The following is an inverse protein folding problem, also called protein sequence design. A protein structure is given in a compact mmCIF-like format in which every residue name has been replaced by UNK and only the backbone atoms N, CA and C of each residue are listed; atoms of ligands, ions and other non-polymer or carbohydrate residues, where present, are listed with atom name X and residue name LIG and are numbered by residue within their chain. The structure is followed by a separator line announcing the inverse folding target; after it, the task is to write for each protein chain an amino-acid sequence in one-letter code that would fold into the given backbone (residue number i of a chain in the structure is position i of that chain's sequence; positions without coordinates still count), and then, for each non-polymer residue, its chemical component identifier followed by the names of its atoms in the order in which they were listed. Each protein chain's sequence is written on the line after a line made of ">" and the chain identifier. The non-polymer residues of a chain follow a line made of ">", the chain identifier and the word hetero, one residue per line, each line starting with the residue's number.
data_IF_497612146409
#
_entry.id   IF_497612146409
#
_cell.length_a   1.000
_cell.length_b   1.000
_cell.length_c   1.000
_cell.angle_alpha   90.00
_cell.angle_beta   90.00
_cell.angle_gamma   90.00
#
_symmetry.space_group_name_H-M   'P 1'
#
loop_
_entity.id
_entity.type
_entity.pdbx_description
1 polymer ?
#
# COMPACT_ATOMS: atom_id res chain seq x y z
N UNK A 1 6.07 -12.43 -14.15
CA UNK A 1 6.49 -11.73 -13.45
C UNK A 1 6.14 -10.65 -12.40
N UNK A 2 4.32 -10.46 -12.10
CA UNK A 2 4.08 -9.93 -11.51
C UNK A 2 3.85 -8.64 -11.53
N UNK A 3 3.09 -7.36 -10.62
CA UNK A 3 3.08 -5.90 -10.69
C UNK A 3 4.04 -5.38 -10.83
N UNK A 4 5.04 -5.62 -9.49
CA UNK A 4 6.33 -5.37 -9.07
C UNK A 4 7.31 -4.89 -10.31
N UNK A 5 7.76 -6.30 -11.22
CA UNK A 5 8.37 -6.23 -12.25
C UNK A 5 8.28 -5.16 -13.34
N UNK A 6 6.80 -5.47 -13.61
CA UNK A 6 6.01 -4.09 -14.76
C UNK A 6 6.51 -2.81 -14.00
N UNK A 7 6.35 -2.09 -13.05
CA UNK A 7 6.33 -1.26 -12.30
C UNK A 7 7.68 -0.73 -12.14
N UNK A 8 8.90 -1.92 -11.68
CA UNK A 8 10.53 -1.68 -11.60
C UNK A 8 10.78 -1.32 -13.55
N UNK A 9 9.97 -1.88 -14.14
CA UNK A 9 10.36 -1.36 -15.78
C UNK A 9 10.21 0.07 -16.31
N UNK A 10 8.84 0.52 -15.71
CA UNK A 10 8.32 1.95 -15.47
C UNK A 10 9.29 2.55 -14.63
N UNK A 11 9.43 2.56 -14.05
CA UNK A 11 10.28 3.53 -12.93
C UNK A 11 11.63 3.59 -13.94
N UNK A 12 12.10 2.60 -14.21
CA UNK A 12 13.86 2.62 -15.02
C UNK A 12 13.51 3.19 -16.34
N UNK A 13 12.60 3.21 -17.24
CA UNK A 13 12.15 3.92 -18.60
C UNK A 13 12.02 5.32 -18.21
N UNK A 14 11.71 5.89 -17.05
CA UNK A 14 11.36 7.00 -16.46
C UNK A 14 12.11 7.99 -16.84
N UNK A 15 12.01 9.48 -16.86
CA UNK A 15 13.02 10.23 -16.89
C UNK A 15 12.55 11.88 -16.05
N UNK A 16 11.85 11.62 -15.30
CA UNK A 16 11.02 12.76 -14.81
C UNK A 16 11.46 12.59 -13.00
N UNK A 17 11.20 13.79 -12.32
CA UNK A 17 11.82 13.70 -11.08
C UNK A 17 10.84 12.75 -10.44
N UNK A 18 9.41 12.84 -10.56
CA UNK A 18 8.62 12.05 -9.97
C UNK A 18 8.46 10.73 -10.89
N UNK A 19 7.25 9.75 -10.41
CA UNK A 19 6.90 8.46 -10.97
C UNK A 19 5.52 8.78 -10.78
N UNK A 20 4.13 9.02 -11.13
CA UNK A 20 3.03 8.34 -11.22
C UNK A 20 2.31 6.93 -10.99
N UNK A 21 2.45 6.43 -9.90
CA UNK A 21 1.66 5.01 -10.39
C UNK A 21 0.42 4.53 -10.58
N UNK A 22 -0.52 3.86 -10.94
CA UNK A 22 -1.99 4.32 -11.36
C UNK A 22 -2.26 3.22 -11.85
N UNK A 23 -3.62 2.30 -11.18
CA UNK A 23 -4.26 1.38 -11.47
C UNK A 23 -4.66 1.40 -12.95
N UNK A 24 -4.87 0.34 -13.96
CA UNK A 24 -5.83 0.29 -15.35
C UNK A 24 -6.95 0.64 -15.01
N UNK A 25 -8.12 0.09 -13.98
CA UNK A 25 -9.04 -0.04 -13.46
C UNK A 25 -9.70 1.56 -12.71
N UNK A 26 -8.65 2.83 -12.54
CA UNK A 26 -8.92 3.80 -12.50
C UNK A 26 -8.81 5.52 -13.31
N UNK A 27 -10.06 6.26 -12.76
CA UNK A 27 -10.13 7.65 -13.59
C UNK A 27 -9.61 8.81 -12.26
N UNK A 28 -8.36 9.10 -13.05
CA UNK A 28 -8.12 10.44 -12.67
C UNK A 28 -8.77 11.79 -12.70
N UNK A 29 -8.93 12.39 -11.66
CA UNK A 29 -9.93 13.91 -11.29
C UNK A 29 -8.84 14.93 -11.94
N UNK A 30 -9.34 15.87 -12.93
CA UNK A 30 -8.18 17.18 -12.83
C UNK A 30 -7.87 17.56 -11.72
N UNK A 31 -6.46 18.35 -11.58
CA UNK A 31 -5.40 18.56 -10.81
C UNK A 31 -4.85 17.92 -9.93
N UNK A 32 -5.62 16.45 -10.14
CA UNK A 32 -5.28 15.47 -9.07
C UNK A 32 -3.40 15.61 -9.33
N UNK A 33 -2.97 15.41 -10.19
CA UNK A 33 -1.48 14.75 -10.89
C UNK A 33 -0.62 16.30 -10.02
N UNK A 34 -1.21 17.61 -10.30
CA UNK A 34 -0.60 18.68 -10.27
C UNK A 34 -0.61 18.63 -8.59
N UNK A 35 -1.73 18.80 -8.07
CA UNK A 35 -1.53 18.62 -6.23
C UNK A 35 -0.51 18.01 -5.62
N UNK A 36 -0.58 16.71 -5.84
CA UNK A 36 0.63 16.08 -6.25
C UNK A 36 1.81 16.55 -6.24
N UNK A 37 2.28 16.65 -7.25
CA UNK A 37 3.38 17.58 -7.75
C UNK A 37 4.00 18.44 -6.99
N UNK A 38 3.12 19.28 -6.85
CA UNK A 38 2.96 20.74 -5.70
C UNK A 38 3.63 20.02 -4.57
N UNK A 39 2.55 19.26 -4.17
CA UNK A 39 3.22 18.95 -2.37
C UNK A 39 4.77 18.80 -2.33
N UNK A 40 4.71 17.58 -3.60
CA UNK A 40 5.72 16.77 -3.16
C UNK A 40 7.28 17.95 -3.80
N UNK A 41 7.05 18.82 -4.53
CA UNK A 41 7.94 19.88 -4.54
C UNK A 41 8.17 20.71 -3.51
N UNK A 42 7.41 21.25 -2.48
CA UNK A 42 6.56 22.15 -1.31
C UNK A 42 7.94 21.36 -0.10
N UNK A 43 7.63 19.80 0.28
CA UNK A 43 7.94 19.02 1.16
C UNK A 43 8.80 18.27 0.94
N UNK A 44 10.00 18.30 0.67
CA UNK A 44 11.74 17.25 0.05
C UNK A 44 11.71 15.97 0.81
N UNK A 45 11.13 15.93 1.83
CA UNK A 45 11.13 15.06 2.62
C UNK A 45 9.98 13.80 2.35
N UNK A 46 8.93 14.29 1.76
CA UNK A 46 8.51 13.25 1.12
C UNK A 46 9.05 12.03 -0.01
N UNK A 47 9.22 11.11 0.73
CA UNK A 47 9.03 9.45 -0.75
C UNK A 47 7.92 9.32 -1.64
N UNK A 48 6.89 9.09 -0.67
CA UNK A 48 5.64 9.39 -1.81
C UNK A 48 4.39 10.20 -1.43
N UNK A 49 3.29 10.56 -2.24
CA UNK A 49 1.92 10.71 -1.67
C UNK A 49 1.04 10.47 -2.61
N UNK A 50 -0.06 9.80 -1.61
CA UNK A 50 -1.25 8.94 -2.08
C UNK A 50 -2.34 9.53 -2.37
N UNK A 51 -3.28 9.63 -3.46
CA UNK A 51 -4.48 10.20 -3.81
C UNK A 51 -5.18 10.14 -3.23
N UNK A 52 -6.56 10.57 -2.65
CA UNK A 52 -7.94 10.28 -2.83
C UNK A 52 -8.44 9.01 -3.24
N UNK A 53 -8.56 7.63 -3.49
CA UNK A 53 -9.33 7.19 -3.91
C UNK A 53 -10.83 6.66 -3.32
N UNK A 54 -11.57 7.27 -4.47
CA UNK A 54 -13.15 6.99 -3.95
C UNK A 54 -13.62 5.89 -4.76
N UNK A 55 -14.82 5.39 -4.33
CA UNK A 55 -15.07 4.27 -5.14
C UNK A 55 -15.75 4.92 -6.08
N UNK A 56 -15.89 4.51 -7.85
CA UNK A 56 -15.84 4.86 -8.99
C UNK A 56 -17.37 4.82 -9.35
N UNK A 57 -18.55 4.05 -8.55
CA UNK A 57 -19.52 3.86 -8.87
C UNK A 57 -20.76 5.02 -7.56
N UNK A 58 -20.12 5.00 -6.52
CA UNK A 58 -20.39 5.94 -5.50
C UNK A 58 -19.27 6.96 -4.52
N UNK A 59 -19.05 7.77 -5.49
CA UNK A 59 -17.23 8.48 -4.91
C UNK A 59 -17.83 9.35 -3.50
N UNK A 60 -18.69 9.41 -2.89
CA UNK A 60 -19.47 9.65 -1.20
C UNK A 60 -18.53 8.46 -0.53
N UNK A 61 -18.22 7.31 -1.04
CA UNK A 61 -17.54 6.28 -0.08
C UNK A 61 -15.94 6.43 -1.15
N UNK A 62 -14.97 6.12 0.38
CA UNK A 62 -13.59 6.20 -0.07
C UNK A 62 -13.25 4.24 -0.24
N UNK A 63 -12.73 4.23 -1.45
CA UNK A 63 -11.78 3.23 -1.59
C UNK A 63 -10.39 3.12 -0.87
N UNK A 64 -10.37 4.08 -0.80
CA UNK A 64 -8.68 4.57 0.31
C UNK A 64 -7.89 6.13 0.22
N UNK A 65 -6.93 5.99 0.94
CA UNK A 65 -6.32 7.49 1.37
C UNK A 65 -4.83 6.95 2.17
N UNK A 66 -3.82 5.50 1.42
CA UNK A 66 -3.28 4.87 1.89
C UNK A 66 -3.29 4.09 2.75
N UNK A 67 -2.16 3.94 3.60
CA UNK A 67 -2.05 2.51 4.31
C UNK A 67 -1.34 2.83 5.91
N UNK A 68 -2.17 2.14 7.03
CA UNK A 68 -1.05 2.18 8.26
C UNK A 68 -0.70 0.81 8.45
N UNK A 69 0.48 0.95 9.32
CA UNK A 69 0.81 -0.17 9.88
C UNK A 69 0.85 -0.34 11.52
N UNK A 70 -0.08 -1.55 11.89
CA UNK A 70 -0.13 -1.84 13.20
C UNK A 70 0.96 -2.64 13.94
N UNK A 71 0.96 -2.69 15.25
CA UNK A 71 2.06 -3.32 16.00
C UNK A 71 1.65 -5.11 15.91
N UNK A 72 0.10 -5.11 15.36
CA UNK A 72 -0.14 -6.65 15.22
C UNK A 72 0.70 -7.19 13.79
N UNK A 73 1.14 -6.43 13.15
CA UNK A 73 1.79 -7.08 11.89
C UNK A 73 0.99 -6.73 10.64
N UNK A 74 0.19 -5.75 11.02
CA UNK A 74 -1.07 -5.60 9.83
C UNK A 74 -0.69 -4.18 9.23
N UNK A 75 -1.12 -4.05 8.08
CA UNK A 75 -0.95 -3.08 6.89
C UNK A 75 -2.48 -3.01 6.48
N UNK A 76 -3.08 -2.16 6.44
CA UNK A 76 -4.57 -1.42 6.85
C UNK A 76 -4.72 -0.24 5.80
N UNK A 77 -5.89 -0.52 4.65
CA UNK A 77 -5.84 0.92 4.14
C UNK A 77 -6.67 2.01 4.80
N UNK A 78 -6.79 3.23 4.91
CA UNK A 78 -7.49 3.87 5.47
C UNK A 78 -8.25 4.47 4.99
N UNK A 79 -9.71 4.71 5.71
CA UNK A 79 -10.90 5.03 4.86
C UNK A 79 -11.90 4.20 4.26
N UNK A 80 -11.09 3.07 3.79
CA UNK A 80 -11.85 1.60 2.95
C UNK A 80 -13.44 1.74 3.53
N UNK A 81 -14.42 2.18 2.47
CA UNK A 81 -15.73 2.02 2.93
C UNK A 81 -16.47 2.94 3.80
N UNK A 82 -15.43 3.56 3.80
CA UNK A 82 -16.58 4.85 4.99
C UNK A 82 -16.56 6.13 4.11
N UNK A 83 -17.47 6.95 4.60
CA UNK A 83 -17.95 8.02 3.94
C UNK A 83 -16.36 9.23 3.47
N UNK A 84 -16.63 9.78 2.25
CA UNK A 84 -15.43 10.61 1.76
C UNK A 84 -15.63 11.78 2.64
N UNK A 85 -16.69 12.47 2.88
CA UNK A 85 -16.52 13.51 3.78
C UNK A 85 -15.41 13.86 4.69
N UNK A 86 -15.06 13.00 5.42
CA UNK A 86 -13.67 12.40 6.63
C UNK A 86 -12.63 12.52 6.12
N UNK A 87 -12.33 12.61 4.75
CA UNK A 87 -10.99 12.47 4.86
C UNK A 87 -10.39 13.36 3.79
N UNK A 88 -11.28 14.42 3.97
CA UNK A 88 -10.48 15.70 3.63
C UNK A 88 -9.43 16.45 3.52
N UNK A 89 -8.72 16.38 4.73
CA UNK A 89 -7.28 17.06 5.30
C UNK A 89 -5.99 15.95 4.70
N UNK A 90 -5.06 16.47 4.67
CA UNK A 90 -4.12 16.09 4.60
C UNK A 90 -3.37 14.94 5.80
N UNK A 91 -2.49 14.26 6.08
CA UNK A 91 -2.21 12.75 6.86
C UNK A 91 -0.90 12.69 6.65
N UNK A 92 -0.33 12.21 7.42
CA UNK A 92 1.21 11.13 7.55
C UNK A 92 0.48 9.95 6.84
N UNK A 93 1.16 9.14 6.75
CA UNK A 93 1.23 7.92 6.14
C UNK A 93 2.39 6.55 6.81
N UNK A 94 1.92 5.52 6.68
CA UNK A 94 2.57 4.36 6.81
C UNK A 94 3.49 4.71 5.74
N UNK A 95 2.56 4.08 5.01
CA UNK A 95 3.00 3.51 3.35
C UNK A 95 1.90 4.82 1.77
N UNK A 96 2.18 4.76 1.24
CA UNK A 96 0.97 5.47 -0.36
C UNK A 96 0.70 3.93 -0.48
N UNK A 97 -0.48 4.10 -1.04
CA UNK A 97 -0.88 2.95 -1.72
C UNK A 97 -1.00 2.89 -3.34
N UNK A 98 -0.21 2.28 -3.96
CA UNK A 98 0.52 1.73 -4.97
C UNK A 98 -0.64 1.96 -6.32
N UNK A 99 -1.57 1.68 -6.12
CA UNK A 99 -2.74 2.00 -7.08
C UNK A 99 -3.22 3.64 -7.44
N UNK A 100 -2.78 4.32 -6.85
CA UNK A 100 -3.18 6.14 -7.21
C UNK A 100 -2.18 6.58 -5.83
N UNK A 101 -0.41 6.91 -6.48
CA UNK A 101 0.69 7.59 -6.11
C UNK A 101 1.20 8.02 -6.64
N UNK A 102 2.29 8.80 -6.47
CA UNK A 102 3.04 9.67 -6.56
C UNK A 102 4.61 9.50 -5.73
N UNK A 103 5.44 8.74 -6.34
CA UNK A 103 6.62 8.77 -5.82
C UNK A 103 7.98 9.58 -6.14
N UNK A 104 9.19 10.19 -5.80
CA UNK A 104 10.32 10.77 -6.03
C UNK A 104 11.13 9.64 -5.88
N UNK A 105 11.75 9.67 -7.46
CA UNK A 105 12.50 9.23 -8.15
C UNK A 105 14.11 9.07 -7.64
N UNK A 106 14.59 9.94 -7.16
CA UNK A 106 15.76 10.41 -6.27
C UNK A 106 15.86 9.39 -5.13
N UNK A 107 14.74 9.21 -4.12
CA UNK A 107 14.46 8.73 -3.08
C UNK A 107 13.92 7.13 -3.58
N UNK A 108 13.56 6.70 -4.79
CA UNK A 108 13.65 5.04 -4.59
C UNK A 108 14.82 4.44 -5.16
N UNK A 109 15.79 5.54 -5.85
CA UNK A 109 17.11 5.08 -6.09
C UNK A 109 17.78 4.96 -4.85
N UNK A 110 17.26 5.47 -3.57
CA UNK A 110 18.36 5.48 -2.14
C UNK A 110 17.26 3.71 -1.51
N UNK A 111 16.05 3.80 -1.81
CA UNK A 111 15.13 3.11 -1.10
C UNK A 111 15.53 1.57 -1.79
N UNK A 112 16.12 1.50 -3.15
CA UNK A 112 15.70 0.78 -3.73
C UNK A 112 14.70 0.42 -4.77
N UNK A 113 14.17 -0.39 -6.02
CA UNK A 113 12.99 -0.72 -6.16
C UNK A 113 11.94 -1.53 -5.91
N UNK A 114 10.74 -2.10 -6.19
CA UNK A 114 9.82 -2.61 -5.71
C UNK A 114 10.42 -3.88 -5.61
N UNK A 115 10.44 -4.93 -4.54
CA UNK A 115 11.04 -5.90 -4.65
C UNK A 115 9.72 -7.39 -5.04
N UNK A 116 10.57 -7.69 -6.32
CA UNK A 116 9.40 -8.43 -7.44
C UNK A 116 8.97 -10.11 -6.53
N UNK A 117 9.72 -10.49 -5.01
CA UNK A 117 9.53 -11.33 -4.65
C UNK A 117 8.15 -10.86 -3.81
N UNK A 118 7.52 -10.33 -3.58
CA UNK A 118 6.19 -10.01 -3.35
C UNK A 118 5.28 -10.45 -4.32
N UNK A 119 5.36 -10.65 -5.84
CA UNK A 119 4.93 -10.64 -6.97
C UNK A 119 2.96 -10.05 -7.16
N UNK A 120 2.42 -9.70 -5.83
CA UNK A 120 1.22 -8.67 -5.79
C UNK A 120 0.97 -8.53 -4.21
N UNK A 121 0.43 -7.28 -3.31
CA UNK A 121 0.06 -6.95 -2.54
C UNK A 121 1.19 -7.00 -1.25
N UNK A 122 1.09 -5.97 -0.72
CA UNK A 122 2.24 -5.60 0.60
C UNK A 122 3.78 -5.00 -0.30
N UNK A 123 3.20 -4.89 -1.41
CA UNK A 123 5.05 -4.55 -2.15
C UNK A 123 4.72 -2.78 -1.66
N UNK A 124 3.78 -1.77 -2.08
CA UNK A 124 3.72 -0.71 -1.71
C UNK A 124 3.73 -0.90 -0.36
N UNK A 125 3.83 -1.37 1.04
CA UNK A 125 3.69 -1.50 2.35
C UNK A 125 5.22 -1.23 2.40
N UNK A 126 6.19 -2.53 1.96
CA UNK A 126 7.59 -2.65 2.09
C UNK A 126 8.52 -1.55 1.08
N UNK A 127 7.75 -1.00 0.29
CA UNK A 127 8.60 0.16 0.02
C UNK A 127 8.59 1.16 0.71
N UNK A 128 7.44 1.60 1.51
CA UNK A 128 7.24 2.67 1.90
C UNK A 128 7.95 2.36 3.35
N UNK A 129 7.93 1.20 3.90
CA UNK A 129 8.59 1.01 5.26
C UNK A 129 10.38 1.25 5.12
N UNK A 130 10.68 0.71 3.62
CA UNK A 130 11.86 1.45 3.00
C UNK A 130 12.21 2.25 3.57
N UNK A 131 11.61 3.50 2.94
CA UNK A 131 11.60 4.68 2.91
C UNK A 131 11.71 5.42 4.40
N UNK A 132 10.96 4.67 5.11
CA UNK A 132 10.69 5.27 6.58
C UNK A 132 12.40 4.83 7.24
N UNK A 133 12.66 3.72 7.01
CA UNK A 133 14.17 3.71 7.76
C UNK A 133 15.09 4.65 7.03
N UNK A 134 14.80 5.09 5.91
CA UNK A 134 16.02 5.97 5.64
C UNK A 134 15.96 7.70 5.41
N UNK A 135 14.40 7.89 6.70
CA UNK A 135 14.28 8.85 7.37
C UNK A 135 13.35 9.63 6.51
N UNK A 136 12.52 9.12 5.29
CA UNK A 136 11.65 9.83 4.81
C UNK A 136 10.30 9.42 5.26
N UNK A 137 9.42 9.81 4.78
CA UNK A 137 7.73 10.77 4.92
C UNK A 137 6.98 9.87 4.07
N UNK A 138 6.02 9.46 4.07
CA UNK A 138 4.73 9.06 3.13
C UNK A 138 3.30 9.94 3.69
N UNK A 139 3.08 10.46 2.54
CA UNK A 139 1.54 11.13 2.69
C UNK A 139 0.48 10.88 2.20
N UNK A 140 -0.37 11.61 2.44
CA UNK A 140 -2.04 11.46 1.78
C UNK A 140 -2.39 13.10 1.61
N UNK A 141 -2.54 13.05 -0.01
CA UNK A 141 -3.14 14.66 -0.52
C UNK A 141 -4.75 14.64 -0.91
N UNK A 142 -5.77 14.80 -0.05
CA UNK A 142 -7.06 14.82 -0.39
C UNK A 142 -7.50 15.38 -1.25
N UNK A 143 -6.95 16.55 -1.83
CA UNK A 143 -7.16 17.07 -3.11
C UNK A 143 -6.89 16.58 -4.51
N UNK A 144 -5.78 15.52 -4.66
CA UNK A 144 -6.14 14.57 -5.52
C UNK A 144 -6.89 13.51 -5.33
N UNK A 145 -7.71 13.51 -6.35
CA UNK A 145 -9.02 12.24 -6.60
C UNK A 145 -8.59 11.64 -7.69
N UNK A 146 -8.61 10.36 -7.03
CA UNK A 146 -9.02 8.97 -8.59
C UNK A 146 -10.20 8.29 -7.79
N UNK A 147 -10.59 8.10 -9.07
CA UNK A 147 -12.20 6.85 -8.95
C UNK A 147 -11.55 5.37 -9.01
N UNK A 148 -11.73 4.67 -8.63
CA UNK A 148 -11.37 3.81 -8.40
C UNK A 148 -12.42 2.60 -9.10
N UNK A 149 -12.25 1.72 -9.78
CA UNK A 149 -13.23 0.53 -10.15
C UNK A 149 -13.60 -0.46 -8.68
N UNK A 150 -12.65 -0.64 -8.69
CA UNK A 150 -12.72 -1.49 -7.13
C UNK A 150 -12.82 -2.93 -6.99
N UNK A 151 -11.64 -3.99 -7.07
CA UNK A 151 -12.12 -5.69 -7.10
C UNK A 151 -12.92 -5.91 -8.16
N UNK A 152 -12.90 -5.25 -9.43
CA UNK A 152 -13.43 -5.39 -10.95
C UNK A 152 -12.71 -6.27 -11.65
N UNK A 153 -11.47 -6.42 -11.16
CA UNK A 153 -10.25 -7.25 -11.80
C UNK A 153 -10.95 -9.04 -11.05
N UNK A 154 -10.96 -8.77 -9.61
CA UNK A 154 -11.10 -10.02 -8.85
C UNK A 154 -12.31 -10.29 -8.10
N UNK A 155 -13.41 -9.64 -8.73
CA UNK A 155 -14.74 -10.22 -8.35
C UNK A 155 -15.31 -10.47 -7.15
N UNK A 156 -14.39 -10.59 -6.21
CA UNK A 156 -14.89 -10.66 -4.77
C UNK A 156 -13.65 -10.20 -3.43
N UNK A 157 -13.94 -9.69 -2.32
CA UNK A 157 -13.17 -9.20 -1.52
C UNK A 157 -12.15 -10.37 -0.89
N UNK A 158 -12.10 -11.34 -0.61
CA UNK A 158 -11.69 -12.58 -0.19
C UNK A 158 -11.65 -13.40 -1.77
N UNK A 159 -10.46 -14.27 -2.09
CA UNK A 159 -10.16 -15.26 -2.88
C UNK A 159 -8.91 -15.84 -2.20
N UNK A 160 -8.25 -16.95 -2.53
CA UNK A 160 -7.06 -17.74 -2.40
C UNK A 160 -6.18 -17.27 -3.25
N UNK A 161 -5.50 -16.44 -4.04
CA UNK A 161 -4.71 -15.44 -4.43
C UNK A 161 -4.75 -14.56 -3.37
N UNK A 162 -5.51 -14.12 -3.35
CA UNK A 162 -5.23 -12.52 -1.93
C UNK A 162 -4.85 -13.05 -1.05
N UNK A 163 -5.54 -14.14 -0.15
CA UNK A 163 -5.25 -14.49 1.25
C UNK A 163 -3.58 -15.25 1.19
N UNK A 164 -3.69 -15.91 0.13
CA UNK A 164 -2.16 -16.39 0.17
C UNK A 164 -1.02 -15.64 -0.36
N UNK A 165 -1.06 -14.56 -0.90
CA UNK A 165 -0.11 -13.61 -1.01
C UNK A 165 -0.02 -12.47 0.32
N UNK A 166 -1.12 -12.19 0.61
CA UNK A 166 -1.10 -11.28 1.45
C UNK A 166 -0.78 -12.13 2.98
N UNK A 167 -0.70 -13.10 3.30
CA UNK A 167 -0.16 -14.10 4.34
C UNK A 167 1.65 -14.22 4.40
N UNK A 168 1.74 -14.23 3.09
CA UNK A 168 2.99 -14.86 2.81
C UNK A 168 3.69 -13.62 2.90
N UNK A 169 3.22 -12.51 2.07
CA UNK A 169 4.14 -11.06 2.55
C UNK A 169 4.29 -10.66 3.40
N UNK A 170 3.11 -10.70 3.94
CA UNK A 170 2.80 -9.92 5.64
C UNK A 170 4.15 -10.65 6.53
N UNK A 171 4.66 -11.92 6.39
CA UNK A 171 5.84 -12.17 7.29
C UNK A 171 6.86 -12.43 6.66
N UNK A 172 6.96 -11.94 5.29
CA UNK A 172 7.95 -11.49 4.53
C UNK A 172 8.42 -10.27 4.99
N UNK A 173 7.50 -8.88 4.43
CA UNK A 173 7.66 -8.07 5.13
C UNK A 173 8.02 -6.91 6.54
N UNK A 174 7.84 -8.31 7.57
CA UNK A 174 8.29 -8.16 8.98
C UNK A 174 9.48 -8.80 9.04
N UNK A 175 10.03 -9.90 8.47
CA UNK A 175 11.41 -10.77 8.49
C UNK A 175 12.17 -9.64 8.02
N UNK A 176 11.85 -9.27 6.81
CA UNK A 176 12.61 -7.87 5.45
C UNK A 176 12.83 -6.84 6.47
N UNK A 177 12.15 -6.11 7.08
CA UNK A 177 12.08 -4.61 7.65
C UNK A 177 12.19 -4.21 8.92
N UNK A 178 11.30 -5.31 9.65
CA UNK A 178 11.44 -5.07 11.22
C UNK A 178 12.63 -5.45 11.76
N UNK A 179 13.44 -4.52 12.58
CA UNK A 179 14.35 -4.62 13.29
C UNK A 179 14.35 -5.96 14.52
N UNK A 180 15.48 -7.14 14.69
CA UNK A 180 15.45 -8.36 15.27
C UNK A 180 15.01 -7.52 17.07
N UNK A 181 15.36 -6.49 17.55
CA UNK A 181 14.87 -5.95 18.50
C UNK A 181 13.34 -6.04 18.44
N UNK A 182 13.20 -4.94 17.57
CA UNK A 182 11.82 -4.88 17.56
C UNK A 182 10.66 -5.90 17.57
N UNK A 183 11.11 -6.79 16.45
CA UNK A 183 10.28 -8.32 16.35
C UNK A 183 10.30 -9.06 17.34
N UNK A 184 11.46 -9.24 18.50
CA UNK A 184 11.66 -9.50 19.87
C UNK A 184 10.31 -9.53 20.29
N UNK A 185 10.25 -7.46 20.95
CA UNK A 185 9.87 -6.85 21.84
C UNK A 185 8.51 -6.84 21.44
N UNK A 186 7.89 -7.16 19.76
CA UNK A 186 6.44 -6.79 19.32
C UNK A 186 6.12 -8.51 19.10
N UNK A 187 6.92 -9.64 19.65
CA UNK A 187 6.35 -10.89 19.37
C UNK A 187 5.04 -11.17 20.14
N UNK A 188 4.66 -10.96 21.11
CA UNK A 188 2.99 -11.37 21.58
C UNK A 188 2.35 -10.73 20.68
N UNK A 189 2.32 -9.57 19.99
CA UNK A 189 1.42 -8.77 19.48
C UNK A 189 1.09 -9.41 18.32
N UNK A 190 2.57 -9.69 16.96
CA UNK A 190 2.87 -10.37 15.69
C UNK A 190 1.77 -11.85 16.12
N UNK A 191 2.20 -12.54 17.37
CA UNK A 191 1.26 -13.64 17.24
C UNK A 191 0.05 -13.83 17.93
N UNK A 192 -0.47 -13.05 18.13
CA UNK A 192 -1.72 -12.58 17.92
C UNK A 192 -2.47 -11.84 17.35
N UNK A 193 -1.52 -11.18 16.42
CA UNK A 193 -2.07 -10.49 15.53
C UNK A 193 -2.34 -12.00 14.33
N UNK A 194 -1.18 -12.62 13.93
CA UNK A 194 -1.45 -13.96 13.26
C UNK A 194 -2.75 -15.04 13.58
N UNK A 195 -2.75 -15.30 14.97
CA UNK A 195 -4.10 -16.00 15.37
C UNK A 195 -5.50 -15.55 15.07
N UNK A 196 -5.64 -14.05 15.04
CA UNK A 196 -6.88 -13.62 15.26
C UNK A 196 -6.59 -13.38 13.13
N UNK A 197 -5.83 -13.15 12.86
CA UNK A 197 -6.21 -13.46 11.20
C UNK A 197 -6.23 -15.20 10.37
N UNK A 198 -5.31 -15.91 11.26
CA UNK A 198 -5.97 -17.15 10.94
C UNK A 198 -7.03 -17.70 11.41
N UNK A 199 -7.79 -17.32 12.74
CA UNK A 199 -9.58 -17.46 12.98
C UNK A 199 -10.03 -16.35 11.94
N UNK A 200 -9.80 -15.59 11.36
CA UNK A 200 -10.80 -14.83 10.91
C UNK A 200 -10.70 -15.88 9.29
N UNK A 201 -9.60 -16.25 8.43
CA UNK A 201 -9.90 -16.78 7.32
C UNK A 201 -10.68 -18.19 7.65
N UNK A 202 -10.06 -19.03 8.84
CA UNK A 202 -10.96 -19.82 8.70
C UNK A 202 -12.41 -20.15 8.79
N UNK A 203 -12.89 -18.85 9.56
CA UNK A 203 -14.19 -18.69 9.63
C UNK A 203 -14.69 -18.33 8.15
N UNK A 204 -14.02 -17.91 6.89
CA UNK A 204 -13.74 -17.34 6.00
C UNK A 204 -14.34 -18.60 4.99
N UNK A 205 -13.71 -19.47 5.31
CA UNK A 205 -13.11 -20.68 4.59
C UNK A 205 -12.07 -20.87 3.73
N UNK A 206 -10.68 -19.76 4.16
CA UNK A 206 -9.53 -19.83 3.50
C UNK A 206 -8.66 -20.15 4.35
N UNK A 207 -8.87 -20.98 5.74
CA UNK A 207 -8.07 -21.09 6.65
C UNK A 207 -6.63 -21.88 6.28
N UNK A 208 -6.83 -22.69 5.05
CA UNK A 208 -6.06 -23.49 4.65
C UNK A 208 -4.78 -22.78 3.37
N UNK A 209 -5.52 -21.97 2.96
CA UNK A 209 -5.08 -21.07 2.33
C UNK A 209 -4.45 -19.76 2.88
N UNK A 210 -4.61 -19.80 3.69
CA UNK A 210 -4.10 -18.52 4.57
C UNK A 210 -2.96 -19.17 5.23
N UNK A 211 -2.72 -20.50 6.22
CA UNK A 211 -1.74 -21.50 7.06
C UNK A 211 -0.46 -21.59 5.93
N UNK A 212 -1.21 -21.84 4.35
CA UNK A 212 0.08 -22.00 3.30
C UNK A 212 0.79 -21.14 3.10
N UNK A 213 -0.19 -20.09 3.09
CA UNK A 213 0.98 -18.41 2.34
C UNK A 213 1.93 -18.21 3.83
N UNK A 214 1.08 -18.08 4.79
CA UNK A 214 1.93 -18.03 6.23
C UNK A 214 3.35 -18.72 6.66
N UNK A 215 3.56 -20.37 5.79
CA UNK A 215 4.43 -21.35 6.05
C UNK A 215 5.39 -21.36 4.91
N UNK A 216 5.69 -20.01 3.81
CA UNK A 216 6.24 -20.24 2.66
C UNK A 216 7.14 -19.20 2.89
#
# INVERSE_FOLDING_TARGET
>A
RGFDAAVNEGIRESRTPYVFLLNNDTKVRPGCISAMEARMEREKELFSDSARMVDMRNPEIMDGAGDLYSALGWAYAIGKGKPAAYYGKPRKLFSACAGAAIYRKSALELTGDFDESHFAYLEDVDIGYRARILGFSNAYEPSAVVLHAGSATSGSCYNEFKVFYSARNNVYLIYKNMPPLQILLNAPLLLAGFAVKTLFFLKKGYGGTYVKGFCE
#
